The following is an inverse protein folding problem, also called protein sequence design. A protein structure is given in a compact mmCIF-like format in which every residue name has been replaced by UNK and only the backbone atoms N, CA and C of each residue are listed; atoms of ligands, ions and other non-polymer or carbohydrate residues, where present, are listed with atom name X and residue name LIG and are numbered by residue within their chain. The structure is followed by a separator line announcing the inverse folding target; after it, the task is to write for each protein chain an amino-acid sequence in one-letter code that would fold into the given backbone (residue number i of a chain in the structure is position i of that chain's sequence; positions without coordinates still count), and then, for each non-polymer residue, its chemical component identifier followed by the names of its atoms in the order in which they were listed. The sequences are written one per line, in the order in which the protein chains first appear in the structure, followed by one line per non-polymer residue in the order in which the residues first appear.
data_IF_500538721607
#
_entry.id   IF_500538721607
#
_cell.length_a   1.000
_cell.length_b   1.000
_cell.length_c   1.000
_cell.angle_alpha   90.00
_cell.angle_beta   90.00
_cell.angle_gamma   90.00
#
_symmetry.space_group_name_H-M   'P 1'
#
loop_
_entity.id
_entity.type
_entity.pdbx_description
1 polymer ?
#
# COMPACT_ATOMS: atom_id res chain seq x y z
N UNK A 1 -16.20 31.47 9.58
CA UNK A 1 -14.90 31.34 8.44
C UNK A 1 -13.95 30.72 8.98
N UNK A 2 -14.00 28.88 8.53
CA UNK A 2 -12.85 27.87 8.52
C UNK A 2 -13.51 27.07 8.00
N UNK A 3 -13.34 26.60 6.60
CA UNK A 3 -13.92 25.29 5.98
C UNK A 3 -13.45 24.34 6.80
N UNK A 4 -13.96 23.49 7.27
CA UNK A 4 -13.37 22.21 7.68
C UNK A 4 -13.33 21.63 6.27
N UNK A 5 -12.03 20.76 6.12
CA UNK A 5 -11.97 19.88 4.82
C UNK A 5 -13.22 19.48 4.55
N UNK A 6 -13.54 18.97 3.44
CA UNK A 6 -14.47 17.68 3.13
C UNK A 6 -13.44 16.63 3.14
N UNK A 7 -13.55 16.01 3.87
CA UNK A 7 -13.30 14.42 3.51
C UNK A 7 -13.92 13.86 2.31
N UNK A 8 -12.55 13.21 2.03
CA UNK A 8 -12.67 12.33 0.81
C UNK A 8 -13.62 11.44 1.14
N UNK A 9 -14.41 10.93 0.01
CA UNK A 9 -15.40 9.47 0.51
C UNK A 9 -15.05 8.31 0.99
N UNK A 10 -15.41 8.31 2.05
CA UNK A 10 -14.92 7.27 2.75
C UNK A 10 -15.01 6.02 1.71
N UNK A 11 -13.78 5.41 1.10
CA UNK A 11 -14.02 4.61 0.78
C UNK A 11 -13.81 3.20 1.70
N UNK A 12 -14.84 2.03 1.78
CA UNK A 12 -14.93 1.01 2.47
C UNK A 12 -13.59 0.25 2.79
N UNK A 13 -12.72 0.27 3.36
CA UNK A 13 -11.86 -0.24 4.35
C UNK A 13 -11.81 -1.52 4.00
N UNK A 14 -11.70 -2.62 3.57
CA UNK A 14 -12.26 -3.88 3.89
C UNK A 14 -11.47 -3.99 5.60
N UNK A 15 -10.17 -4.13 5.69
CA UNK A 15 -9.45 -3.99 6.91
C UNK A 15 -8.37 -3.49 6.81
N UNK A 16 -7.01 -4.26 7.77
CA UNK A 16 -5.74 -3.59 7.77
C UNK A 16 -4.66 -4.28 7.52
N UNK A 17 -3.33 -3.71 7.65
CA UNK A 17 -2.13 -4.57 8.12
C UNK A 17 -1.33 -3.53 8.45
N UNK A 18 -0.78 -4.27 9.93
CA UNK A 18 0.33 -3.34 10.34
C UNK A 18 1.76 -3.91 9.86
N UNK A 19 1.99 -2.94 9.41
CA UNK A 19 3.62 -2.38 8.99
C UNK A 19 4.20 -1.51 9.84
N UNK A 20 5.64 -2.48 9.83
CA UNK A 20 6.06 -1.48 10.83
C UNK A 20 7.00 -0.42 10.67
N UNK A 21 7.23 -0.05 9.74
CA UNK A 21 7.68 0.83 8.56
C UNK A 21 6.83 2.70 8.78
N UNK A 22 5.00 1.83 8.04
CA UNK A 22 4.49 2.80 8.17
C UNK A 22 2.92 3.02 8.82
N UNK A 23 3.14 1.73 10.07
CA UNK A 23 1.89 2.05 10.77
C UNK A 23 0.73 1.04 10.54
N UNK A 24 -0.50 1.41 10.17
CA UNK A 24 -1.40 0.85 9.55
C UNK A 24 -1.77 1.45 8.20
N UNK A 25 -1.91 0.16 7.53
CA UNK A 25 -1.96 0.35 5.95
C UNK A 25 -3.64 -0.42 5.94
N UNK A 26 -4.48 0.51 5.36
CA UNK A 26 -5.73 0.09 5.33
C UNK A 26 -6.10 -0.43 3.81
N UNK A 27 -6.41 -1.41 3.76
CA UNK A 27 -6.56 -2.17 2.34
C UNK A 27 -8.33 -1.87 2.07
N UNK A 28 -8.49 -1.78 0.22
CA UNK A 28 -10.06 -2.34 0.11
C UNK A 28 -10.42 -3.50 -0.30
N UNK A 29 -11.60 -3.99 -0.75
CA UNK A 29 -11.78 -5.50 -0.99
C UNK A 29 -11.24 -5.60 -2.34
N UNK A 30 -11.35 -5.00 -3.31
CA UNK A 30 -10.50 -4.83 -5.19
C UNK A 30 -8.92 -5.28 -4.44
N UNK A 31 -8.48 -4.66 -3.03
CA UNK A 31 -6.77 -4.71 -2.75
C UNK A 31 -6.53 -6.12 -2.42
N UNK A 32 -7.40 -6.28 -1.51
CA UNK A 32 -7.48 -7.84 -0.51
C UNK A 32 -7.47 -9.09 -1.52
N UNK A 33 -8.25 -8.82 -2.24
CA UNK A 33 -8.34 -9.93 -4.00
C UNK A 33 -6.99 -9.83 -4.34
N UNK A 34 -6.48 -8.55 -4.58
CA UNK A 34 -5.09 -9.13 -5.49
C UNK A 34 -3.56 -9.74 -4.36
N UNK A 35 -4.03 -9.20 -2.95
CA UNK A 35 -2.84 -9.72 -1.71
C UNK A 35 -3.11 -10.78 -1.26
N UNK A 36 -4.41 -11.88 -2.03
CA UNK A 36 -4.48 -12.91 -1.31
C UNK A 36 -4.17 -13.73 -2.64
N UNK A 37 -4.21 -13.31 -3.66
CA UNK A 37 -3.82 -14.11 -4.60
C UNK A 37 -2.48 -14.90 -4.61
N UNK A 38 -2.35 -16.06 -5.31
CA UNK A 38 -1.28 -17.03 -5.36
C UNK A 38 0.51 -15.97 -5.68
N UNK A 39 -0.11 -15.29 -7.12
CA UNK A 39 1.15 -14.96 -7.10
C UNK A 39 1.82 -14.04 -6.10
N UNK A 40 0.78 -12.76 -5.46
CA UNK A 40 0.97 -12.03 -4.77
C UNK A 40 1.61 -12.45 -3.23
N UNK A 41 0.81 -13.76 -2.81
CA UNK A 41 1.54 -14.67 -1.51
C UNK A 41 2.69 -15.10 -1.91
N UNK A 42 3.25 -15.89 -2.55
CA UNK A 42 4.52 -15.81 -2.97
C UNK A 42 5.84 -14.89 -2.58
N UNK A 43 5.37 -13.80 -2.52
CA UNK A 43 6.55 -12.50 -2.44
C UNK A 43 6.72 -12.68 -0.80
N UNK A 44 6.00 -13.44 0.35
CA UNK A 44 6.18 -13.77 1.57
C UNK A 44 7.74 -14.78 1.66
N UNK A 45 8.15 -15.40 0.32
CA UNK A 45 9.17 -16.00 0.28
C UNK A 45 10.00 -15.24 -0.03
N UNK A 46 10.14 -14.49 -0.82
CA UNK A 46 11.37 -13.95 -1.40
C UNK A 46 11.92 -12.58 -0.87
N UNK A 47 12.81 -12.69 -0.32
CA UNK A 47 13.48 -11.90 0.51
C UNK A 47 14.01 -10.04 -0.94
N UNK A 48 13.60 -9.10 -0.06
CA UNK A 48 14.07 -7.70 -0.64
C UNK A 48 15.64 -7.83 -0.90
N UNK A 49 16.18 -7.74 0.09
CA UNK A 49 18.03 -8.05 -0.23
C UNK A 49 18.63 -9.39 0.20
N UNK A 50 18.40 -10.07 -1.14
CA UNK A 50 18.81 -11.52 -0.48
C UNK A 50 20.54 -11.44 -0.43
N UNK A 51 20.69 -12.33 0.72
CA UNK A 51 21.68 -12.92 0.84
C UNK A 51 22.69 -11.36 2.11
N UNK A 52 21.98 -10.32 2.30
CA UNK A 52 22.50 -9.57 2.79
C UNK A 52 22.54 -9.86 4.47
N UNK A 53 21.01 -11.23 4.20
CA UNK A 53 20.54 -11.58 5.83
C UNK A 53 21.90 -12.21 6.60
N UNK A 54 22.92 -12.35 5.83
CA UNK A 54 24.04 -13.00 6.25
C UNK A 54 24.73 -12.07 7.00
N UNK A 55 25.06 -10.48 6.43
CA UNK A 55 25.97 -9.94 6.91
C UNK A 55 24.89 -8.87 7.86
N UNK A 56 23.88 -8.50 7.76
CA UNK A 56 22.64 -7.59 8.53
C UNK A 56 21.39 -8.76 8.80
N UNK A 57 21.51 -9.02 10.02
CA UNK A 57 20.64 -10.29 10.48
C UNK A 57 19.60 -9.80 10.99
N UNK A 58 18.86 -8.29 10.70
CA UNK A 58 18.00 -7.58 10.44
C UNK A 58 17.34 -7.44 9.06
N UNK A 59 18.04 -7.48 7.93
CA UNK A 59 17.82 -7.88 6.79
C UNK A 59 16.73 -8.56 5.85
N UNK A 60 15.58 -8.92 7.36
CA UNK A 60 14.84 -10.37 6.93
C UNK A 60 13.34 -10.22 5.90
N UNK A 61 13.74 -8.69 5.45
CA UNK A 61 12.15 -8.06 5.01
C UNK A 61 12.20 -9.01 3.78
N UNK A 62 10.68 -9.26 3.59
CA UNK A 62 10.36 -9.86 2.13
C UNK A 62 9.86 -8.92 0.86
N UNK A 63 9.77 -8.71 0.05
CA UNK A 63 9.11 -8.20 -1.13
C UNK A 63 7.70 -8.01 -0.83
N UNK A 64 7.21 -8.66 -0.32
CA UNK A 64 5.41 -8.88 0.17
C UNK A 64 5.23 -7.40 1.24
N UNK A 65 6.10 -7.23 2.08
CA UNK A 65 5.93 -6.04 3.12
C UNK A 65 6.73 -4.60 1.89
N UNK A 66 7.58 -4.70 1.28
CA UNK A 66 7.84 -3.82 0.25
C UNK A 66 6.93 -3.24 -0.74
N UNK A 67 6.14 -4.09 -1.47
CA UNK A 67 4.47 -3.72 -2.11
C UNK A 67 3.73 -3.18 -1.43
N UNK A 68 3.23 -3.90 -0.18
CA UNK A 68 2.17 -3.33 0.50
C UNK A 68 2.56 -1.71 1.17
N UNK A 69 3.89 -1.62 1.74
CA UNK A 69 4.61 0.15 1.75
C UNK A 69 4.49 1.01 0.34
N UNK A 70 4.76 0.67 -0.43
CA UNK A 70 4.65 0.97 -1.94
C UNK A 70 3.07 1.48 -2.13
N UNK A 71 2.12 0.54 -2.26
CA UNK A 71 0.86 0.89 -2.43
C UNK A 71 0.17 1.60 -0.93
N UNK A 72 1.05 1.69 0.44
CA UNK A 72 0.21 3.05 0.89
C UNK A 72 0.77 4.66 0.54
N UNK A 73 2.19 4.03 0.15
CA UNK A 73 2.70 5.67 -0.37
C UNK A 73 1.95 6.28 -1.82
N UNK A 74 1.41 4.98 -2.37
CA UNK A 74 1.37 5.48 -3.42
C UNK A 74 -0.30 6.01 -3.45
N UNK A 75 -0.85 5.90 -2.25
CA UNK A 75 -2.18 6.50 -1.91
C UNK A 75 -2.10 8.30 -1.04
N UNK A 76 -1.32 7.66 -0.62
CA UNK A 76 -0.41 9.01 0.61
C UNK A 76 -0.31 9.76 -0.68
N UNK A 77 -0.14 9.58 -1.59
CA UNK A 77 0.56 10.71 -2.97
C UNK A 77 -0.94 11.40 -3.67
N UNK A 78 -1.75 10.21 -3.56
CA UNK A 78 -2.85 10.84 -4.20
C UNK A 78 -3.58 11.94 -3.36
N UNK A 79 -3.62 11.82 -2.07
CA UNK A 79 -3.96 12.98 -0.96
C UNK A 79 -3.21 14.49 -1.47
N UNK A 80 -2.33 14.28 -2.16
CA UNK A 80 -1.49 15.24 -2.04
C UNK A 80 -2.40 16.50 -2.87
N UNK A 81 -2.51 17.65 -2.74
CA UNK A 81 -3.88 18.86 -2.97
C UNK A 81 -3.52 19.11 -4.46
N UNK A 82 -2.48 18.96 -5.19
CA UNK A 82 -2.20 19.23 -6.31
C UNK A 82 -2.50 18.33 -7.48
N UNK A 83 -2.53 16.75 -6.95
CA UNK A 83 -2.92 15.63 -7.30
C UNK A 83 -4.09 15.11 -7.16
N UNK A 84 -4.44 15.52 -6.26
CA UNK A 84 -6.11 15.01 -5.36
C UNK A 84 -7.52 15.21 -6.64
N UNK A 85 -7.50 16.58 -6.96
CA UNK A 85 -8.00 17.33 -7.90
C UNK A 85 -8.31 17.08 -9.47
N UNK A 86 -7.19 16.29 -10.14
CA UNK A 86 -6.46 16.02 -11.13
C UNK A 86 -7.48 14.15 -11.45
N UNK A 87 -7.08 13.57 -10.20
CA UNK A 87 -7.34 11.61 -10.18
C UNK A 87 -8.90 11.56 -9.70
N UNK A 88 -9.15 10.81 -10.28
CA UNK A 88 -10.86 10.04 -10.06
C UNK A 88 -10.39 8.89 -8.93
N UNK A 89 -11.51 8.43 -8.19
CA UNK A 89 -11.40 7.27 -7.30
C UNK A 89 -10.70 6.31 -7.90
N UNK A 90 -11.26 5.89 -8.85
CA UNK A 90 -10.79 4.88 -9.76
C UNK A 90 -9.25 5.01 -10.68
N UNK A 91 -8.70 5.99 -10.72
CA UNK A 91 -7.96 6.14 -11.04
C UNK A 91 -6.52 6.34 -9.87
N UNK A 92 -7.18 6.61 -8.50
CA UNK A 92 -6.81 5.92 -7.08
C UNK A 92 -6.77 5.16 -6.80
N UNK A 93 -7.40 3.81 -7.26
CA UNK A 93 -7.48 2.80 -6.54
C UNK A 93 -6.67 2.02 -7.80
N UNK A 94 -6.59 2.19 -8.85
CA UNK A 94 -5.64 1.55 -9.96
C UNK A 94 -4.44 1.70 -9.56
N UNK A 95 -3.97 3.48 -9.42
CA UNK A 95 -2.59 3.64 -9.09
C UNK A 95 -2.09 2.66 -7.57
N UNK A 96 -3.04 2.81 -6.92
CA UNK A 96 -2.37 1.71 -5.49
C UNK A 96 -2.58 0.17 -5.70
N UNK A 97 -3.40 -0.40 -7.28
CA UNK A 97 -3.35 -1.53 -7.58
C UNK A 97 -2.29 -2.01 -8.26
N UNK A 98 -1.87 -1.16 -9.32
CA UNK A 98 -0.65 -1.15 -10.15
C UNK A 98 0.70 -1.41 -8.94
N UNK A 99 0.71 -1.00 -7.52
CA UNK A 99 2.16 -0.60 -6.72
C UNK A 99 1.80 -2.00 -6.29
N UNK A 100 0.91 -3.05 -6.46
CA UNK A 100 1.15 -4.36 -5.71
C UNK A 100 1.63 -5.41 -6.76
N UNK A 101 1.91 -4.80 -7.86
CA UNK A 101 2.88 -5.92 -8.96
C UNK A 101 3.95 -4.96 -9.40
#
# INVERSE_FOLDING_TARGET
MTSRGEKLPMQRYWGEIKDPVHGYVYITEAEKQLIDSYPFQRLHRLRQLAGSEFVYTGANHTRFEHSIGVMYLAGKLTENQNLSQLLSEEEIQTVRMASLL
#
